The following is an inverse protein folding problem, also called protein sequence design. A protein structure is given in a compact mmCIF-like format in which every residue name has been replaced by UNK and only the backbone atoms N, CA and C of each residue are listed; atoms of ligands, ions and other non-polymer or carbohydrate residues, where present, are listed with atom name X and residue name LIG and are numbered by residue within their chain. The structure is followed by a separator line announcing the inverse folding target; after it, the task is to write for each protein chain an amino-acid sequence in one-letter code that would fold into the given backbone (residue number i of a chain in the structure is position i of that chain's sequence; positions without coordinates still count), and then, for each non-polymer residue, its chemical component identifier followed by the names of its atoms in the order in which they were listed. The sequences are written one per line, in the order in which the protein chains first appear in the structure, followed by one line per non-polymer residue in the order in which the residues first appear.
data_IF_464558282826
#
_entry.id   IF_464558282826
#
_cell.length_a   1.000
_cell.length_b   1.000
_cell.length_c   1.000
_cell.angle_alpha   90.00
_cell.angle_beta   90.00
_cell.angle_gamma   90.00
#
_symmetry.space_group_name_H-M   'P 1'
#
loop_
_entity.id
_entity.type
_entity.pdbx_description
1 polymer ?
#
# COMPACT_ATOMS: atom_id res chain seq x y z
N UNK A 1 -50.36 4.30 -24.16
CA UNK A 1 -49.44 5.20 -23.99
C UNK A 1 -48.96 5.33 -25.18
N UNK A 2 -49.10 6.67 -25.74
CA UNK A 2 -49.21 7.16 -26.99
C UNK A 2 -47.65 7.77 -27.23
N UNK A 3 -47.53 7.63 -28.72
CA UNK A 3 -45.98 7.81 -29.79
C UNK A 3 -45.68 9.03 -29.04
N UNK A 4 -46.36 9.92 -28.78
CA UNK A 4 -45.58 11.07 -28.12
C UNK A 4 -44.80 10.96 -27.13
N UNK A 5 -45.32 10.35 -26.08
CA UNK A 5 -44.72 10.00 -24.91
C UNK A 5 -43.14 9.00 -24.65
N UNK A 6 -43.67 7.90 -25.98
CA UNK A 6 -42.26 7.46 -26.08
C UNK A 6 -41.26 7.86 -27.04
N UNK A 7 -41.42 8.99 -27.86
CA UNK A 7 -40.31 9.99 -28.76
C UNK A 7 -39.74 10.82 -27.66
N UNK A 8 -40.52 11.30 -26.36
CA UNK A 8 -40.00 12.35 -25.82
C UNK A 8 -38.54 11.62 -24.92
N UNK A 9 -39.26 10.41 -24.39
CA UNK A 9 -38.40 9.30 -23.31
C UNK A 9 -37.01 9.25 -24.55
N UNK A 10 -37.40 8.70 -25.64
CA UNK A 10 -36.27 8.21 -26.45
C UNK A 10 -35.28 10.08 -26.79
N UNK A 11 -35.98 10.83 -27.31
CA UNK A 11 -35.14 12.24 -27.33
C UNK A 11 -34.16 12.56 -25.68
N UNK A 12 -34.95 12.35 -24.55
CA UNK A 12 -34.36 12.96 -23.32
C UNK A 12 -33.38 11.46 -23.04
N UNK A 13 -33.39 10.43 -23.28
CA UNK A 13 -32.33 9.02 -23.42
C UNK A 13 -31.11 9.90 -24.40
N UNK A 14 -31.20 9.87 -25.42
CA UNK A 14 -30.66 10.60 -26.66
C UNK A 14 -29.38 12.07 -26.13
N UNK A 15 -30.23 12.96 -25.44
CA UNK A 15 -29.58 13.95 -24.82
C UNK A 15 -29.37 13.64 -23.65
N UNK A 16 -29.22 12.85 -23.00
CA UNK A 16 -28.31 13.10 -21.40
C UNK A 16 -27.38 11.70 -22.07
N UNK A 17 -26.91 11.33 -23.71
CA UNK A 17 -25.60 10.75 -24.12
C UNK A 17 -24.21 11.31 -23.47
N UNK A 18 -23.61 10.35 -22.55
CA UNK A 18 -22.22 11.61 -23.26
C UNK A 18 -21.24 11.97 -24.31
N UNK A 19 -21.44 10.39 -25.03
CA UNK A 19 -21.18 10.92 -26.41
C UNK A 19 -21.38 12.05 -27.40
N UNK A 20 -22.83 12.14 -27.48
CA UNK A 20 -23.30 13.41 -27.66
C UNK A 20 -22.70 14.86 -27.28
N UNK A 21 -22.69 15.01 -26.09
CA UNK A 21 -21.98 16.20 -25.43
C UNK A 21 -20.78 16.12 -25.97
N UNK A 22 -19.91 14.98 -25.58
CA UNK A 22 -18.31 14.73 -26.23
C UNK A 22 -18.04 15.66 -27.94
N UNK A 23 -19.52 14.74 -28.67
CA UNK A 23 -19.14 15.69 -29.80
C UNK A 23 -19.30 16.76 -30.07
N UNK A 24 -20.61 17.54 -29.88
CA UNK A 24 -20.88 18.83 -29.69
C UNK A 24 -20.43 19.48 -29.23
N UNK A 25 -19.37 19.67 -28.42
CA UNK A 25 -18.33 20.07 -27.40
C UNK A 25 -17.19 20.38 -28.17
N UNK A 26 -16.59 19.17 -28.73
CA UNK A 26 -15.74 19.04 -29.96
C UNK A 26 -15.53 19.68 -31.01
N UNK A 27 -17.14 19.27 -31.68
CA UNK A 27 -16.89 20.32 -33.06
C UNK A 27 -17.05 21.84 -32.94
N UNK A 28 -17.91 22.13 -31.74
CA UNK A 28 -18.12 23.72 -31.70
C UNK A 28 -16.86 24.33 -31.14
N UNK A 29 -15.90 23.49 -30.11
CA UNK A 29 -14.47 23.89 -30.15
C UNK A 29 -13.42 23.97 -31.57
N UNK A 30 -13.40 23.58 -32.10
CA UNK A 30 -12.37 23.64 -33.39
C UNK A 30 -12.71 25.04 -33.99
N UNK A 31 -14.22 25.85 -34.23
CA UNK A 31 -13.97 27.18 -35.02
C UNK A 31 -13.37 28.00 -33.82
N UNK A 32 -13.26 28.05 -32.47
CA UNK A 32 -13.17 28.54 -31.44
C UNK A 32 -11.61 28.76 -31.29
N UNK A 33 -10.77 27.92 -31.48
CA UNK A 33 -9.63 27.81 -31.83
C UNK A 33 -8.94 28.78 -32.47
N UNK A 34 -7.56 29.28 -31.73
CA UNK A 34 -6.85 30.41 -32.48
C UNK A 34 -7.68 32.02 -32.69
N UNK A 35 -8.66 32.08 -31.86
CA UNK A 35 -9.14 32.82 -31.97
C UNK A 35 -9.25 33.94 -30.99
N UNK A 36 -9.84 34.77 -30.53
CA UNK A 36 -9.90 35.46 -29.47
C UNK A 36 -10.53 35.12 -28.49
N UNK A 37 -11.50 33.83 -28.89
CA UNK A 37 -12.44 33.66 -27.69
C UNK A 37 -11.95 31.95 -27.45
N UNK A 38 -10.07 31.59 -27.68
CA UNK A 38 -9.70 30.53 -26.82
C UNK A 38 -10.07 29.69 -26.00
N UNK A 39 -10.21 30.93 -24.93
CA UNK A 39 -11.01 30.10 -23.65
C UNK A 39 -12.33 28.99 -23.28
N UNK A 40 -12.80 29.47 -24.60
CA UNK A 40 -13.90 28.41 -24.77
C UNK A 40 -13.69 27.33 -25.22
N UNK A 41 -13.16 27.61 -26.08
CA UNK A 41 -12.36 26.84 -27.35
C UNK A 41 -11.72 25.38 -26.63
N UNK A 42 -10.52 25.54 -25.47
CA UNK A 42 -9.78 25.23 -24.50
C UNK A 42 -11.10 24.39 -23.20
N UNK A 43 -11.76 25.12 -22.66
CA UNK A 43 -13.28 24.16 -22.05
C UNK A 43 -13.76 23.65 -22.61
N UNK A 44 -14.37 23.66 -24.00
CA UNK A 44 -15.04 22.68 -24.47
C UNK A 44 -14.13 21.28 -25.01
N UNK A 45 -12.93 21.81 -25.69
CA UNK A 45 -11.99 20.27 -25.45
C UNK A 45 -12.13 19.65 -24.63
N UNK A 46 -12.20 20.26 -23.08
CA UNK A 46 -11.79 19.41 -21.93
C UNK A 46 -13.07 18.84 -21.70
N UNK A 47 -13.78 19.61 -21.57
CA UNK A 47 -15.81 18.99 -21.37
C UNK A 47 -15.65 17.61 -22.35
N UNK A 48 -15.38 17.87 -23.62
CA UNK A 48 -15.66 16.90 -24.98
C UNK A 48 -14.34 15.53 -24.46
N UNK A 49 -13.47 15.81 -24.17
CA UNK A 49 -12.80 14.18 -23.61
C UNK A 49 -12.86 14.26 -22.18
N UNK A 50 -13.22 14.57 -21.41
CA UNK A 50 -14.14 13.91 -20.18
C UNK A 50 -15.06 12.85 -20.18
N UNK A 51 -16.00 13.90 -21.20
CA UNK A 51 -17.64 13.27 -21.26
C UNK A 51 -17.42 11.76 -22.46
N UNK A 52 -16.45 12.12 -23.19
CA UNK A 52 -15.55 10.42 -23.76
C UNK A 52 -15.52 9.40 -23.06
N UNK A 53 -14.24 9.76 -21.74
CA UNK A 53 -14.26 8.90 -21.40
C UNK A 53 -15.53 8.40 -20.46
N UNK A 54 -15.68 9.41 -19.84
CA UNK A 54 -17.41 9.02 -18.91
C UNK A 54 -18.05 8.01 -19.65
N UNK A 55 -18.66 8.51 -21.22
CA UNK A 55 -19.52 7.48 -21.96
C UNK A 55 -18.69 5.97 -21.87
N UNK A 56 -16.90 6.06 -22.15
CA UNK A 56 -16.83 4.81 -22.39
C UNK A 56 -16.98 3.83 -20.97
N UNK A 57 -16.10 4.14 -19.77
CA UNK A 57 -16.45 4.09 -18.57
C UNK A 57 -17.74 3.20 -18.39
N UNK A 58 -18.69 4.00 -18.53
CA UNK A 58 -20.18 3.66 -18.34
C UNK A 58 -20.47 2.24 -19.24
N UNK A 59 -20.31 2.65 -20.39
CA UNK A 59 -20.55 1.33 -21.27
C UNK A 59 -19.28 -0.23 -20.80
N UNK A 60 -18.03 0.66 -20.43
CA UNK A 60 -16.99 -0.60 -19.67
C UNK A 60 -17.90 -1.31 -18.51
N UNK A 61 -18.36 -0.72 -17.60
CA UNK A 61 -19.39 -1.29 -16.34
C UNK A 61 -20.41 -2.01 -16.92
N UNK A 62 -21.33 -1.73 -18.06
CA UNK A 62 -22.32 -2.74 -18.41
C UNK A 62 -21.92 -4.16 -18.70
N UNK A 63 -20.56 -4.43 -18.81
CA UNK A 63 -20.05 -5.60 -19.26
C UNK A 63 -19.46 -6.51 -17.91
N UNK A 64 -19.48 -8.24 -18.26
CA UNK A 64 -19.05 -8.79 -17.48
C UNK A 64 -17.66 -8.65 -16.84
N UNK A 65 -17.09 -8.72 -15.96
CA UNK A 65 -16.42 -8.45 -15.09
C UNK A 65 -15.08 -8.60 -15.61
N UNK A 66 -13.85 -10.17 -16.44
CA UNK A 66 -13.33 -10.15 -16.65
C UNK A 66 -13.24 -9.47 -18.06
N UNK A 67 -14.20 -9.43 -19.13
CA UNK A 67 -14.34 -9.05 -20.64
C UNK A 67 -14.31 -7.10 -19.92
N UNK A 68 -15.10 -6.40 -19.07
CA UNK A 68 -14.59 -5.11 -18.62
C UNK A 68 -13.71 -4.51 -17.80
N UNK A 69 -12.63 -5.46 -17.22
CA UNK A 69 -11.41 -4.76 -16.89
C UNK A 69 -10.87 -5.41 -18.41
N UNK A 70 -10.79 -6.16 -19.13
CA UNK A 70 -9.58 -6.10 -19.93
C UNK A 70 -9.70 -5.35 -20.65
N UNK A 71 -10.67 -4.41 -21.38
CA UNK A 71 -11.26 -3.74 -22.08
C UNK A 71 -10.46 -2.15 -21.59
N UNK A 72 -10.62 -2.24 -20.17
CA UNK A 72 -10.31 -1.51 -19.28
C UNK A 72 -9.31 -0.67 -19.42
N UNK A 73 -8.44 -1.99 -19.26
CA UNK A 73 -6.86 -2.29 -19.00
C UNK A 73 -6.57 -1.50 -20.86
N UNK A 74 -7.15 -2.21 -21.79
CA UNK A 74 -6.91 -1.91 -23.43
C UNK A 74 -6.81 -0.42 -23.85
N UNK A 75 -8.04 0.05 -23.14
CA UNK A 75 -8.54 1.50 -22.78
C UNK A 75 -7.55 2.71 -22.63
N UNK A 76 -6.46 2.09 -21.37
CA UNK A 76 -5.82 2.38 -20.68
C UNK A 76 -4.25 2.52 -21.45
N UNK A 77 -3.81 1.54 -22.01
CA UNK A 77 -3.00 1.33 -22.95
C UNK A 77 -3.05 2.32 -24.09
N UNK A 78 -4.13 1.87 -24.73
CA UNK A 78 -4.52 3.05 -25.86
C UNK A 78 -4.74 4.79 -25.63
N UNK A 79 -4.63 4.89 -24.20
CA UNK A 79 -4.88 6.53 -23.82
C UNK A 79 -3.35 7.06 -23.78
N UNK A 80 -2.67 5.91 -23.17
CA UNK A 80 -0.80 5.86 -23.20
C UNK A 80 -0.99 6.25 -24.36
N UNK A 81 -0.72 5.42 -25.23
CA UNK A 81 0.23 5.62 -26.43
C UNK A 81 -0.69 6.62 -27.52
N UNK A 82 -1.77 6.93 -27.56
CA UNK A 82 -2.47 8.30 -27.37
C UNK A 82 -1.68 9.53 -27.23
N UNK A 83 -1.59 9.62 -25.70
CA UNK A 83 -0.87 10.89 -25.33
C UNK A 83 0.87 10.89 -25.71
N UNK A 84 1.58 9.67 -25.88
CA UNK A 84 2.31 9.58 -26.24
C UNK A 84 3.16 9.92 -27.45
N UNK A 85 2.04 9.86 -28.57
CA UNK A 85 1.99 10.24 -30.19
C UNK A 85 1.93 11.54 -29.79
N UNK A 86 0.41 11.97 -29.39
CA UNK A 86 0.36 13.47 -29.14
C UNK A 86 2.15 14.16 -28.55
N UNK A 87 2.65 13.68 -27.91
CA UNK A 87 3.55 14.85 -27.48
C UNK A 87 5.16 13.79 -28.01
N UNK A 88 5.18 12.74 -28.52
CA UNK A 88 6.22 12.70 -29.76
C UNK A 88 6.06 13.59 -31.07
N UNK A 89 7.50 14.38 -31.49
CA UNK A 89 7.76 14.74 -32.51
C UNK A 89 7.38 14.22 -33.71
N UNK A 90 6.46 13.44 -33.58
CA UNK A 90 5.92 12.66 -35.09
C UNK A 90 5.12 13.63 -35.51
N UNK A 91 5.32 13.34 -37.02
CA UNK A 91 5.01 14.37 -38.18
C UNK A 91 3.12 14.73 -37.91
N UNK A 92 2.75 13.65 -37.11
CA UNK A 92 0.70 13.70 -37.02
C UNK A 92 0.38 15.13 -36.96
N UNK A 93 0.93 15.94 -36.54
CA UNK A 93 0.61 17.40 -36.26
C UNK A 93 0.53 17.82 -37.90
N UNK A 94 1.34 17.89 -38.47
CA UNK A 94 1.38 18.18 -40.12
C UNK A 94 0.15 17.51 -41.29
N UNK A 95 -0.92 16.41 -40.93
CA UNK A 95 -1.27 15.65 -41.19
C UNK A 95 -2.95 16.15 -41.31
N UNK A 96 -2.92 16.68 -40.04
CA UNK A 96 -4.41 17.32 -39.21
C UNK A 96 -4.12 18.96 -39.47
N UNK A 97 -5.51 19.92 -40.00
CA UNK A 97 -5.65 20.86 -39.41
C UNK A 97 -4.99 21.61 -37.99
N UNK A 98 -4.85 22.93 -37.68
CA UNK A 98 -4.25 23.00 -36.70
C UNK A 98 -5.25 22.71 -34.96
N UNK A 99 -6.43 23.46 -35.30
CA UNK A 99 -7.14 23.87 -34.63
C UNK A 99 -7.80 22.12 -34.32
N UNK A 100 -7.86 21.12 -34.88
CA UNK A 100 -8.32 20.39 -35.04
C UNK A 100 -7.07 19.07 -34.05
N UNK A 101 -5.84 19.19 -34.74
CA UNK A 101 -4.86 18.36 -33.61
C UNK A 101 -4.67 19.22 -32.44
N UNK A 102 -5.09 20.64 -32.39
CA UNK A 102 -5.21 21.38 -30.57
C UNK A 102 -6.13 20.71 -30.12
N UNK A 103 -7.88 20.57 -30.92
CA UNK A 103 -8.52 19.96 -30.07
C UNK A 103 -8.62 18.49 -29.62
N UNK A 104 -7.88 18.03 -29.66
CA UNK A 104 -7.51 16.25 -30.07
C UNK A 104 -6.78 16.36 -29.11
N UNK A 105 -5.80 17.28 -29.48
CA UNK A 105 -4.32 16.97 -27.70
C UNK A 105 -4.88 17.55 -26.12
N UNK A 106 -5.78 18.95 -26.51
CA UNK A 106 -6.70 19.37 -25.05
C UNK A 106 -7.69 18.07 -24.45
N UNK A 107 -8.30 17.87 -25.75
CA UNK A 107 -9.48 16.60 -24.72
C UNK A 107 -8.60 15.68 -24.56
N UNK A 108 -7.70 14.85 -25.21
CA UNK A 108 -7.08 13.39 -25.32
C UNK A 108 -6.91 13.53 -23.45
N UNK A 109 -6.11 14.75 -22.92
CA UNK A 109 -5.57 15.12 -20.93
C UNK A 109 -6.47 14.38 -20.26
N UNK A 110 -7.48 15.34 -20.27
CA UNK A 110 -8.88 14.63 -19.49
C UNK A 110 -8.99 13.37 -19.78
N UNK A 111 -9.54 13.10 -21.01
CA UNK A 111 -9.85 11.71 -21.32
C UNK A 111 -8.81 10.58 -20.92
N UNK A 112 -7.74 10.48 -20.88
CA UNK A 112 -6.80 9.71 -20.38
C UNK A 112 -6.41 9.48 -19.15
N UNK A 113 -6.43 10.61 -18.40
CA UNK A 113 -6.47 11.21 -16.87
C UNK A 113 -7.67 10.20 -16.42
N UNK A 114 -8.77 10.44 -16.90
CA UNK A 114 -10.38 9.77 -16.10
C UNK A 114 -10.18 8.27 -16.70
N UNK A 115 -9.98 7.87 -17.68
CA UNK A 115 -9.88 6.59 -17.60
C UNK A 115 -8.60 6.04 -17.00
N UNK A 116 -7.50 6.53 -16.59
CA UNK A 116 -6.83 5.96 -15.81
C UNK A 116 -7.14 6.38 -14.19
N UNK A 117 -7.77 7.02 -13.92
CA UNK A 117 -8.60 7.20 -12.29
C UNK A 117 -9.31 6.30 -12.12
N UNK A 118 -10.11 6.51 -12.88
CA UNK A 118 -10.82 4.90 -12.57
C UNK A 118 -10.92 3.61 -12.98
N UNK A 119 -9.27 3.33 -13.79
CA UNK A 119 -9.08 2.13 -13.55
C UNK A 119 -8.11 1.76 -12.20
N UNK A 120 -7.52 2.88 -11.80
CA UNK A 120 -6.98 3.11 -10.30
C UNK A 120 -7.94 2.79 -9.29
N UNK A 121 -9.01 3.75 -9.19
CA UNK A 121 -10.18 3.67 -8.42
C UNK A 121 -10.75 2.22 -7.95
N UNK A 122 -10.88 1.36 -9.33
CA UNK A 122 -11.31 0.10 -9.58
C UNK A 122 -10.55 -0.95 -8.97
N UNK A 123 -9.23 -0.88 -9.67
CA UNK A 123 -7.78 -1.57 -8.72
C UNK A 123 -7.79 -1.80 -6.92
N UNK A 124 -8.04 -0.33 -6.95
CA UNK A 124 -7.54 -0.45 -5.55
C UNK A 124 -9.02 -0.68 -4.35
N UNK A 125 -10.41 -0.45 -5.16
CA UNK A 125 -11.63 -1.27 -4.62
C UNK A 125 -11.51 -2.40 -4.32
N UNK A 126 -10.79 -3.13 -5.60
CA UNK A 126 -10.60 -4.76 -5.76
C UNK A 126 -10.03 -5.67 -4.77
N UNK A 127 -9.23 -4.16 -4.47
CA UNK A 127 -7.66 -4.81 -3.19
C UNK A 127 -8.27 -4.52 -2.24
N UNK A 128 -9.08 -4.00 -1.55
CA UNK A 128 -9.50 -3.84 -0.12
C UNK A 128 -10.13 -4.57 0.11
N UNK A 129 -11.27 -4.33 -1.01
CA UNK A 129 -12.43 -5.74 -0.73
C UNK A 129 -11.71 -7.07 -0.48
N UNK A 130 -10.66 -7.57 -1.14
CA UNK A 130 -10.41 -8.69 -1.44
C UNK A 130 -9.14 -8.74 -0.04
N UNK A 131 -8.95 -7.87 0.39
CA UNK A 131 -7.81 -7.90 1.68
C UNK A 131 -8.80 -7.87 3.04
N UNK A 132 -10.45 -7.12 2.68
CA UNK A 132 -11.60 -6.85 4.01
C UNK A 132 -12.00 -8.54 4.04
N UNK A 133 -12.09 -9.39 2.50
CA UNK A 133 -12.95 -10.75 2.58
C UNK A 133 -11.65 -10.92 3.73
N UNK A 134 -10.34 -11.24 3.00
CA UNK A 134 -9.37 -12.36 3.44
C UNK A 134 -9.12 -11.88 5.22
N UNK A 135 -9.25 -10.30 5.57
CA UNK A 135 -9.40 -10.03 7.24
C UNK A 135 -10.65 -10.78 7.96
N UNK A 136 -11.70 -11.11 7.03
CA UNK A 136 -13.22 -11.27 7.86
C UNK A 136 -12.79 -12.85 7.93
N UNK A 137 -11.94 -13.49 7.64
CA UNK A 137 -11.56 -14.57 7.86
C UNK A 137 -10.71 -15.27 8.30
N UNK A 138 -9.50 -14.79 9.51
CA UNK A 138 -8.44 -14.47 9.87
C UNK A 138 -8.94 -14.50 11.03
N UNK A 139 -8.37 -15.45 12.24
CA UNK A 139 -8.42 -15.45 13.43
C UNK A 139 -7.58 -14.78 14.13
N UNK A 140 -7.47 -13.97 14.84
CA UNK A 140 -6.11 -13.21 15.68
C UNK A 140 -5.57 -14.06 16.59
N UNK A 141 -4.48 -14.16 17.10
CA UNK A 141 -3.71 -15.00 17.97
C UNK A 141 -4.33 -14.25 19.12
N UNK A 142 -4.44 -15.51 20.53
CA UNK A 142 -5.15 -15.05 21.69
C UNK A 142 -4.01 -15.76 22.66
N UNK A 143 -3.43 -14.87 24.08
CA UNK A 143 -3.57 -14.84 24.86
C UNK A 143 -3.79 -16.60 25.84
N UNK A 144 -3.01 -17.46 25.86
CA UNK A 144 -3.93 -18.12 26.46
C UNK A 144 -3.36 -18.55 27.64
N UNK A 145 -3.78 -18.58 28.98
CA UNK A 145 -2.98 -19.01 30.20
C UNK A 145 -2.80 -20.73 30.71
N UNK A 146 -1.88 -20.50 30.86
CA UNK A 146 -1.24 -21.72 31.39
C UNK A 146 -0.88 -21.88 32.73
N UNK A 147 -1.53 -22.65 34.25
CA UNK A 147 -0.86 -22.23 34.76
C UNK A 147 -0.98 -20.62 35.12
N UNK A 148 0.43 -20.40 35.67
CA UNK A 148 1.08 -18.97 36.13
C UNK A 148 1.89 -18.42 34.71
N UNK A 149 1.53 -19.38 33.77
CA UNK A 149 2.49 -18.69 32.02
C UNK A 149 1.23 -18.33 31.23
N UNK A 150 1.87 -16.75 30.67
CA UNK A 150 0.61 -16.90 29.30
C UNK A 150 1.62 -17.11 28.28
N UNK A 151 1.19 -17.50 27.22
CA UNK A 151 1.02 -18.25 25.69
C UNK A 151 0.71 -17.23 24.68
N UNK A 152 1.59 -16.91 24.07
CA UNK A 152 1.09 -16.29 22.37
C UNK A 152 2.02 -17.15 21.42
N UNK A 153 1.01 -17.68 20.49
CA UNK A 153 1.51 -18.60 20.00
C UNK A 153 1.20 -17.94 18.26
N UNK A 154 2.45 -17.51 17.48
CA UNK A 154 2.18 -16.79 16.61
C UNK A 154 3.40 -17.29 15.53
N UNK A 155 3.06 -17.02 13.84
CA UNK A 155 3.93 -17.29 13.09
C UNK A 155 5.17 -15.97 13.01
N UNK A 156 6.21 -16.16 13.40
CA UNK A 156 7.26 -14.92 13.11
C UNK A 156 8.26 -15.31 12.57
N UNK A 157 9.18 -14.00 11.81
CA UNK A 157 10.48 -13.82 11.67
C UNK A 157 11.36 -13.78 12.18
N UNK A 158 11.79 -14.25 13.58
CA UNK A 158 13.32 -14.29 14.15
C UNK A 158 14.47 -13.46 13.70
N UNK A 159 14.44 -12.40 14.09
CA UNK A 159 15.44 -11.38 13.92
C UNK A 159 16.42 -11.45 14.94
N UNK A 160 17.63 -11.27 15.52
CA UNK A 160 18.50 -10.72 16.30
C UNK A 160 19.05 -9.28 16.03
N UNK A 161 18.36 -8.06 17.07
CA UNK A 161 18.92 -6.78 16.61
C UNK A 161 19.55 -6.60 16.09
N UNK A 162 20.71 -6.77 16.12
CA UNK A 162 21.91 -6.34 15.29
C UNK A 162 21.30 -6.44 14.12
N UNK A 163 20.91 -7.59 13.63
CA UNK A 163 20.97 -8.26 12.39
C UNK A 163 19.77 -7.23 11.58
N UNK A 164 18.78 -7.46 12.72
CA UNK A 164 17.15 -6.39 12.14
C UNK A 164 17.98 -5.49 11.60
N UNK A 165 18.59 -4.36 12.39
CA UNK A 165 19.54 -3.03 12.00
C UNK A 165 20.34 -3.30 10.85
N UNK A 166 21.01 -3.86 10.68
CA UNK A 166 22.32 -4.48 9.43
C UNK A 166 21.29 -4.39 8.15
N UNK A 167 20.40 -5.51 7.82
CA UNK A 167 19.37 -5.85 6.66
C UNK A 167 18.85 -4.61 6.24
N UNK A 168 17.93 -3.55 7.76
CA UNK A 168 17.43 -2.69 7.03
C UNK A 168 18.15 -1.44 6.43
N UNK A 169 19.78 -1.35 7.37
CA UNK A 169 20.48 0.07 6.88
C UNK A 169 20.73 -0.60 4.96
N UNK A 170 21.17 -1.91 5.17
CA UNK A 170 21.92 -2.01 3.42
C UNK A 170 20.18 -2.13 2.74
N UNK A 171 19.16 -2.07 2.96
CA UNK A 171 18.41 -2.14 2.27
C UNK A 171 18.21 -0.34 2.18
N UNK A 172 18.46 0.12 2.59
CA UNK A 172 18.25 1.54 3.11
C UNK A 172 19.06 1.96 2.02
N UNK A 173 20.38 1.68 2.02
CA UNK A 173 21.91 2.04 1.49
C UNK A 173 21.34 2.08 0.03
N UNK A 174 21.27 0.17 -0.27
CA UNK A 174 21.26 -0.01 -1.95
C UNK A 174 19.99 0.49 -2.40
N UNK A 175 18.90 0.54 -1.65
CA UNK A 175 18.21 0.70 -2.41
C UNK A 175 17.53 2.57 -3.07
N UNK A 176 18.53 3.70 -1.98
CA UNK A 176 18.79 5.13 -2.13
C UNK A 176 19.76 4.85 -3.20
N UNK A 177 21.02 3.96 -3.21
CA UNK A 177 21.97 4.05 -4.27
C UNK A 177 21.40 3.38 -5.67
N UNK A 178 20.53 2.53 -6.14
CA UNK A 178 20.21 2.08 -7.16
C UNK A 178 19.24 3.35 -7.76
N UNK A 179 18.46 3.95 -7.05
CA UNK A 179 17.39 5.19 -7.41
C UNK A 179 18.58 6.34 -7.44
N UNK A 180 19.13 6.29 -7.21
CA UNK A 180 20.60 7.77 -7.43
C UNK A 180 21.14 7.55 -8.84
N UNK A 181 21.94 5.96 -8.78
CA UNK A 181 22.35 5.28 -10.49
C UNK A 181 21.35 5.75 -11.27
N UNK A 182 20.20 5.02 -11.24
CA UNK A 182 19.18 5.10 -12.14
C UNK A 182 18.84 6.54 -12.44
N UNK A 183 18.19 7.32 -11.82
CA UNK A 183 18.46 8.78 -12.00
C UNK A 183 19.68 9.13 -12.62
N UNK A 184 20.60 9.03 -12.32
CA UNK A 184 22.40 9.85 -13.28
C UNK A 184 22.37 9.13 -14.34
N UNK A 185 22.44 7.39 -14.76
CA UNK A 185 22.33 6.90 -16.06
C UNK A 185 21.36 7.76 -16.70
N UNK A 186 20.16 7.53 -16.25
CA UNK A 186 19.01 7.73 -17.56
C UNK A 186 18.58 9.40 -17.59
N UNK A 187 19.44 10.06 -17.00
CA UNK A 187 19.00 11.83 -17.11
C UNK A 187 18.05 12.19 -17.91
N UNK A 188 18.03 11.66 -19.32
CA UNK A 188 17.82 12.11 -20.86
C UNK A 188 16.11 11.87 -20.30
N UNK A 189 16.55 10.44 -20.01
CA UNK A 189 14.75 9.92 -19.95
C UNK A 189 14.13 10.62 -18.92
N UNK A 190 14.84 11.09 -17.67
CA UNK A 190 14.43 11.40 -16.65
C UNK A 190 14.06 12.69 -16.96
N UNK A 191 14.41 13.97 -17.44
CA UNK A 191 14.24 14.96 -17.87
C UNK A 191 13.06 14.80 -19.28
N UNK A 192 12.55 14.21 -19.76
CA UNK A 192 11.79 13.96 -20.65
C UNK A 192 10.64 13.54 -20.16
N UNK A 193 10.18 12.53 -18.87
CA UNK A 193 9.07 11.77 -18.43
C UNK A 193 8.11 12.24 -17.47
N UNK A 194 8.70 13.22 -16.70
CA UNK A 194 8.78 14.42 -15.67
C UNK A 194 9.27 13.66 -14.85
N UNK A 195 8.95 14.75 -12.97
CA UNK A 195 9.57 13.92 -11.87
C UNK A 195 8.86 12.61 -11.23
N UNK A 196 7.46 12.66 -11.82
CA UNK A 196 5.98 12.05 -10.96
C UNK A 196 6.08 10.60 -11.62
N UNK A 197 6.29 10.94 -13.20
CA UNK A 197 6.26 9.65 -14.01
C UNK A 197 7.78 8.97 -13.73
N UNK A 198 8.75 9.43 -13.17
CA UNK A 198 9.95 8.80 -12.72
C UNK A 198 9.51 8.09 -11.68
N UNK A 199 9.32 8.35 -10.36
CA UNK A 199 8.78 8.12 -9.52
C UNK A 199 8.19 6.72 -9.31
N UNK A 200 6.55 6.80 -10.01
CA UNK A 200 6.26 5.44 -10.48
C UNK A 200 6.42 4.70 -11.39
N UNK A 201 7.70 5.14 -12.07
CA UNK A 201 8.15 3.36 -12.82
C UNK A 201 9.28 3.13 -12.07
N UNK A 202 9.84 3.86 -11.34
CA UNK A 202 11.26 3.34 -10.73
C UNK A 202 10.57 2.57 -9.23
N UNK A 203 9.66 2.75 -8.53
CA UNK A 203 8.91 2.50 -7.84
C UNK A 203 8.39 0.82 -8.03
N UNK A 204 7.58 0.70 -9.65
CA UNK A 204 7.18 -0.82 -10.03
C UNK A 204 8.60 -1.63 -10.17
N UNK A 205 9.95 -0.85 -11.07
CA UNK A 205 10.83 -1.91 -11.52
C UNK A 205 11.70 -2.60 -10.46
N UNK A 206 12.14 -0.92 -9.61
CA UNK A 206 12.99 -1.65 -8.26
C UNK A 206 11.93 -1.88 -6.68
N UNK A 207 11.39 -0.90 -6.26
CA UNK A 207 10.45 -0.75 -5.34
C UNK A 207 9.87 -2.42 -5.34
N UNK A 208 8.91 -2.63 -6.11
CA UNK A 208 8.03 -4.16 -6.11
C UNK A 208 8.79 -5.50 -6.70
N UNK A 209 9.57 -5.10 -7.15
CA UNK A 209 10.85 -6.29 -6.83
C UNK A 209 11.43 -6.78 -5.47
N UNK A 210 12.26 -5.59 -4.87
CA UNK A 210 13.24 -5.61 -4.37
C UNK A 210 12.10 -6.01 -2.94
N UNK A 211 10.38 -5.32 -2.79
CA UNK A 211 9.74 -5.93 -1.92
C UNK A 211 9.25 -7.31 -1.98
N UNK A 212 8.95 -7.86 -3.29
CA UNK A 212 8.77 -9.17 -3.54
C UNK A 212 10.33 -10.39 -2.50
N UNK A 213 11.40 -9.75 -2.68
CA UNK A 213 12.70 -10.29 -3.03
C UNK A 213 12.47 -10.18 -1.25
N UNK A 214 12.15 -9.09 -0.67
CA UNK A 214 12.64 -9.16 0.95
C UNK A 214 11.33 -10.40 1.52
N UNK A 215 9.89 -10.03 0.91
CA UNK A 215 9.01 -10.95 1.84
C UNK A 215 9.22 -12.34 0.87
N UNK A 216 9.47 -12.65 0.10
CA UNK A 216 10.18 -14.46 -0.07
C UNK A 216 10.75 -14.82 0.66
N UNK A 217 12.18 -13.81 1.00
CA UNK A 217 13.24 -14.28 2.01
C UNK A 217 12.65 -14.85 3.58
N UNK A 218 11.44 -13.38 4.24
CA UNK A 218 10.71 -13.51 5.18
C UNK A 218 10.05 -14.82 5.24
N UNK A 219 9.30 -14.93 4.39
CA UNK A 219 8.24 -16.02 3.85
C UNK A 219 9.39 -17.57 4.55
N UNK A 220 10.39 -17.47 3.85
CA UNK A 220 11.51 -18.67 4.05
C UNK A 220 11.61 -18.76 5.21
N UNK A 221 11.90 -17.76 6.17
CA UNK A 221 12.55 -17.82 7.83
C UNK A 221 11.43 -17.62 8.47
N UNK A 222 10.16 -17.67 8.42
CA UNK A 222 9.10 -18.27 8.86
C UNK A 222 8.79 -19.18 9.98
N UNK A 223 8.79 -18.94 10.93
CA UNK A 223 8.90 -20.01 12.31
C UNK A 223 7.74 -20.01 13.03
N UNK A 224 6.78 -20.93 13.58
CA UNK A 224 5.70 -20.84 14.59
C UNK A 224 6.56 -20.89 15.86
N UNK A 225 6.04 -19.44 16.69
CA UNK A 225 7.25 -19.47 17.66
C UNK A 225 6.04 -19.39 19.10
N UNK A 226 6.29 -19.68 19.90
CA UNK A 226 6.02 -19.62 21.56
C UNK A 226 6.10 -18.88 21.98
N UNK A 227 5.54 -17.15 22.11
CA UNK A 227 6.11 -16.51 23.81
C UNK A 227 5.50 -16.64 25.13
N UNK A 228 6.30 -16.85 25.94
CA UNK A 228 5.89 -17.49 27.04
C UNK A 228 6.20 -15.89 28.26
N UNK A 229 5.36 -15.93 28.99
CA UNK A 229 5.51 -14.74 29.81
C UNK A 229 5.03 -15.35 31.19
N UNK A 230 5.83 -15.96 31.93
CA UNK A 230 5.41 -16.47 33.15
C UNK A 230 5.70 -15.03 34.40
N UNK A 231 4.82 -15.04 35.40
CA UNK A 231 4.90 -13.87 36.22
C UNK A 231 4.17 -14.15 37.57
N UNK A 232 5.38 -15.02 38.11
CA UNK A 232 4.62 -15.29 39.26
C UNK A 232 4.90 -14.19 40.48
N UNK A 233 4.41 -14.46 42.02
CA UNK A 233 4.48 -13.21 42.37
C UNK A 233 6.50 -12.85 42.62
N UNK A 234 6.64 -11.46 42.51
CA UNK A 234 7.96 -11.28 42.70
C UNK A 234 9.16 -12.29 41.80
N UNK A 235 8.76 -12.89 40.81
CA UNK A 235 9.75 -13.25 39.52
C UNK A 235 8.69 -13.04 38.35
N UNK A 236 9.29 -12.51 37.23
CA UNK A 236 8.47 -12.66 35.96
C UNK A 236 9.57 -13.72 35.13
N UNK A 237 9.65 -14.17 34.29
CA UNK A 237 10.74 -14.61 33.00
C UNK A 237 9.54 -14.57 31.47
N UNK A 238 10.60 -13.87 30.47
CA UNK A 238 10.33 -14.26 29.30
C UNK A 238 10.88 -14.93 28.74
N UNK A 239 10.06 -15.75 27.97
CA UNK A 239 10.77 -17.47 27.05
C UNK A 239 10.12 -17.16 25.61
N UNK A 240 10.65 -17.42 24.71
CA UNK A 240 10.43 -17.49 23.46
C UNK A 240 11.06 -18.49 23.06
N UNK A 241 10.41 -19.61 22.13
CA UNK A 241 10.73 -20.47 22.00
C UNK A 241 9.86 -20.83 20.45
N UNK A 242 10.76 -21.63 19.29
CA UNK A 242 10.33 -22.04 18.37
C UNK A 242 9.57 -23.49 18.22
N UNK A 243 8.57 -23.09 17.82
CA UNK A 243 7.53 -24.66 18.16
C UNK A 243 8.27 -25.90 18.04
N UNK A 244 8.70 -25.65 16.50
CA UNK A 244 9.07 -26.68 15.62
C UNK A 244 10.51 -27.99 15.99
N UNK A 245 11.32 -27.12 16.92
CA UNK A 245 12.41 -27.71 16.93
C UNK A 245 12.53 -27.56 18.50
N UNK A 246 11.56 -26.85 18.96
CA UNK A 246 12.01 -26.31 20.71
C UNK A 246 13.41 -25.39 20.82
N UNK A 247 13.68 -24.94 19.75
CA UNK A 247 15.05 -23.78 20.18
C UNK A 247 14.38 -22.88 20.99
N UNK A 248 15.50 -22.64 22.07
CA UNK A 248 14.86 -21.41 22.67
C UNK A 248 16.37 -20.12 22.28
N UNK A 249 15.21 -19.55 21.90
CA UNK A 249 15.38 -17.60 20.76
C UNK A 249 15.76 -17.05 22.10
N UNK A 250 15.23 -16.88 23.02
CA UNK A 250 15.54 -16.12 24.20
C UNK A 250 15.03 -16.72 25.60
N UNK A 251 15.66 -16.18 26.66
CA UNK A 251 15.26 -16.71 27.89
C UNK A 251 15.79 -15.96 28.80
N UNK A 252 14.97 -15.19 29.58
CA UNK A 252 15.61 -14.00 30.42
C UNK A 252 14.41 -13.61 31.46
N UNK A 253 15.06 -13.52 32.66
CA UNK A 253 14.20 -13.38 33.96
C UNK A 253 13.57 -11.36 33.72
N UNK A 254 12.45 -11.00 34.21
CA UNK A 254 12.44 -9.45 33.97
C UNK A 254 13.28 -8.11 34.34
N UNK A 255 13.90 -8.76 35.40
CA UNK A 255 15.35 -7.82 35.97
C UNK A 255 16.17 -7.96 35.35
N UNK A 256 16.26 -8.77 33.98
CA UNK A 256 17.88 -8.65 32.94
C UNK A 256 16.74 -8.24 31.63
N UNK A 257 15.43 -7.65 31.66
CA UNK A 257 15.00 -7.14 30.50
C UNK A 257 14.95 -5.87 30.73
N UNK A 258 16.13 -5.08 29.55
CA UNK A 258 16.24 -3.65 29.73
C UNK A 258 14.73 -3.21 29.00
N UNK A 259 14.17 -3.92 28.21
CA UNK A 259 12.92 -3.26 27.29
C UNK A 259 12.51 -4.81 27.17
N UNK A 260 10.91 -4.41 26.59
CA UNK A 260 10.17 -4.99 26.04
C UNK A 260 8.87 -4.47 25.29
N UNK A 261 8.77 -4.65 23.78
CA UNK A 261 8.00 -3.68 23.52
C UNK A 261 6.82 -4.34 22.07
N UNK A 262 5.50 -4.43 22.54
CA UNK A 262 4.57 -4.81 21.58
C UNK A 262 4.04 -3.63 21.04
N UNK A 263 4.02 -3.85 19.55
CA UNK A 263 3.42 -2.90 18.09
C UNK A 263 2.85 -3.67 17.18
N UNK A 264 1.77 -3.90 17.83
CA UNK A 264 0.77 -4.79 17.14
C UNK A 264 0.29 -4.03 15.38
N UNK A 265 -0.56 -2.56 15.94
CA UNK A 265 -0.08 -1.56 14.85
C UNK A 265 0.75 -0.47 14.05
N UNK A 266 2.14 -0.91 14.41
CA UNK A 266 3.13 -0.49 13.53
C UNK A 266 3.34 -1.24 12.32
N UNK A 267 3.64 -0.55 11.37
CA UNK A 267 4.35 -1.41 10.25
C UNK A 267 6.23 -1.25 10.47
N UNK A 268 6.68 -2.50 10.00
CA UNK A 268 6.00 -3.24 10.65
C UNK A 268 5.24 -4.32 11.96
N UNK A 269 4.58 -4.77 12.03
CA UNK A 269 4.17 -5.66 13.07
C UNK A 269 4.69 -6.20 14.03
N UNK A 270 5.68 -5.93 15.00
CA UNK A 270 6.51 -6.57 15.77
C UNK A 270 6.30 -6.58 17.39
N UNK A 271 7.04 -7.53 17.74
CA UNK A 271 7.75 -7.85 19.05
C UNK A 271 9.42 -7.70 19.34
N UNK A 272 9.25 -6.82 20.13
CA UNK A 272 11.19 -6.90 20.26
C UNK A 272 11.35 -6.85 21.76
N UNK A 273 12.53 -7.53 22.29
CA UNK A 273 12.64 -7.92 23.48
C UNK A 273 14.08 -7.98 23.57
N UNK A 274 14.32 -6.94 24.37
CA UNK A 274 15.82 -5.90 24.36
C UNK A 274 16.30 -6.84 26.16
N UNK A 275 16.78 -8.03 26.06
CA UNK A 275 18.01 -8.01 27.79
C UNK A 275 18.94 -7.17 27.88
N UNK A 276 19.15 -6.76 29.10
CA UNK A 276 20.50 -5.62 29.45
C UNK A 276 20.96 -5.82 29.36
N UNK A 277 21.10 -7.40 28.68
CA UNK A 277 22.84 -8.07 28.24
C UNK A 277 22.70 -9.03 27.48
N UNK A 278 23.31 -8.97 26.48
CA UNK A 278 23.58 -9.55 25.24
C UNK A 278 22.13 -9.06 24.02
N UNK A 279 22.64 -10.05 22.92
CA UNK A 279 21.74 -9.62 21.97
C UNK A 279 20.16 -9.98 21.84
N UNK A 280 19.90 -8.54 21.16
CA UNK A 280 18.42 -8.65 21.91
C UNK A 280 17.39 -9.25 20.56
N UNK A 281 15.84 -9.53 20.96
CA UNK A 281 15.56 -10.29 19.21
C UNK A 281 14.34 -9.53 19.09
N UNK A 282 14.32 -9.49 17.55
CA UNK A 282 12.65 -8.38 16.87
C UNK A 282 11.87 -10.18 16.21
N UNK A 283 10.79 -9.90 16.85
CA UNK A 283 9.99 -10.78 16.01
C UNK A 283 9.07 -10.00 15.29
N UNK A 284 9.05 -10.04 14.02
CA UNK A 284 8.63 -9.63 13.17
C UNK A 284 7.08 -10.74 12.31
N UNK A 285 6.29 -10.32 13.04
CA UNK A 285 5.01 -10.86 12.62
C UNK A 285 4.54 -10.77 11.51
N UNK A 286 3.80 -8.86 11.17
CA UNK A 286 3.46 -8.47 10.08
C UNK A 286 3.79 -9.23 8.48
N UNK A 287 5.25 -9.36 8.38
CA UNK A 287 6.04 -10.17 7.51
C UNK A 287 6.38 -11.37 7.28
N UNK A 288 5.67 -12.26 8.54
CA UNK A 288 5.39 -13.56 8.84
C UNK A 288 4.86 -14.55 7.11
N UNK A 289 4.54 -15.27 6.68
CA UNK A 289 4.00 -16.34 6.20
C UNK A 289 3.45 -16.57 7.26
N UNK A 290 1.80 -16.09 7.46
CA UNK A 290 0.66 -16.10 8.32
C UNK A 290 0.34 -17.64 7.98
N UNK A 291 -0.23 -18.45 8.90
CA UNK A 291 -0.28 -19.98 9.66
C UNK A 291 -1.82 -19.66 8.75
N UNK A 292 -2.05 -20.56 8.63
CA UNK A 292 -3.64 -21.14 7.90
C UNK A 292 -4.91 -20.21 8.87
N UNK A 293 -5.89 -19.42 8.17
CA UNK A 293 -6.79 -18.95 9.23
C UNK A 293 -6.50 -18.01 9.99
N UNK A 294 -5.06 -17.12 10.25
CA UNK A 294 -4.31 -16.41 11.50
C UNK A 294 -4.28 -15.51 10.72
N UNK A 295 -4.50 -14.26 11.64
CA UNK A 295 -4.12 -12.90 11.31
C UNK A 295 -2.60 -12.70 11.62
N UNK A 296 -1.96 -11.90 10.59
CA UNK A 296 -0.53 -11.34 10.84
C UNK A 296 -0.73 -10.01 11.67
N UNK A 297 -1.24 -10.27 12.82
CA UNK A 297 -1.10 -9.58 13.97
C UNK A 297 -1.79 -10.07 14.96
N UNK A 298 -1.08 -9.45 16.34
CA UNK A 298 -1.75 -10.24 17.84
C UNK A 298 -2.17 -8.75 18.46
N UNK A 299 -2.74 -9.65 19.97
CA UNK A 299 -3.21 -8.83 20.67
C UNK A 299 -2.39 -8.13 21.98
N UNK A 300 -2.56 -6.93 22.64
CA UNK A 300 -1.80 -6.43 23.55
C UNK A 300 -2.06 -7.39 24.80
N UNK A 301 -1.09 -7.61 25.56
CA UNK A 301 -0.97 -8.55 27.00
C UNK A 301 -1.74 -7.84 27.38
N UNK A 302 -2.79 -9.02 28.30
CA UNK A 302 -3.89 -8.82 28.84
C UNK A 302 -3.63 -7.86 30.50
N UNK A 303 -4.40 -6.83 30.77
CA UNK A 303 -4.17 -6.28 31.74
C UNK A 303 -3.89 -6.72 32.86
N UNK A 304 -3.99 -7.67 33.76
CA UNK A 304 -3.55 -8.74 34.76
C UNK A 304 -1.99 -8.94 34.31
N UNK A 305 -1.21 -9.59 33.15
CA UNK A 305 -0.56 -9.58 33.09
C UNK A 305 0.66 -8.70 32.74
N UNK A 306 -0.03 -7.32 32.39
CA UNK A 306 1.02 -5.96 32.63
C UNK A 306 1.09 -5.50 33.61
N UNK A 307 0.09 -5.74 34.50
CA UNK A 307 0.36 -5.37 36.19
C UNK A 307 1.15 -6.49 37.01
N UNK A 308 1.42 -7.62 36.64
CA UNK A 308 2.41 -8.64 36.88
C UNK A 308 3.79 -8.37 36.66
N UNK A 309 3.81 -8.28 35.58
CA UNK A 309 5.46 -7.36 34.72
C UNK A 309 6.06 -6.07 35.52
N UNK A 310 4.14 -5.20 36.04
CA UNK A 310 4.83 -4.39 36.47
C UNK A 310 5.66 -4.34 37.97
N UNK A 311 4.82 -4.98 38.75
CA UNK A 311 5.22 -5.34 40.14
C UNK A 311 6.43 -6.65 39.82
N UNK A 312 7.21 -6.99 39.23
CA UNK A 312 7.98 -7.55 38.84
C UNK A 312 9.34 -6.43 37.98
N UNK A 313 8.67 -5.66 38.14
CA UNK A 313 10.12 -3.95 38.01
C UNK A 313 10.18 -3.90 35.96
N UNK A 314 8.97 -4.56 35.67
CA UNK A 314 8.52 -3.95 33.95
C UNK A 314 7.47 -2.95 33.80
N UNK A 315 7.88 -1.68 34.51
CA UNK A 315 6.58 -0.58 33.80
C UNK A 315 6.20 -0.54 33.34
N UNK A 316 5.01 0.00 32.63
CA UNK A 316 4.99 0.67 31.54
C UNK A 316 5.65 2.14 31.08
N UNK A 317 6.06 2.36 29.95
CA UNK A 317 6.37 3.85 29.67
C UNK A 317 5.39 4.10 28.44
N UNK A 318 4.75 5.53 28.71
CA UNK A 318 4.49 6.22 27.50
C UNK A 318 5.92 6.71 27.12
N UNK A 319 5.87 5.85 25.73
CA UNK A 319 7.16 6.21 24.89
C UNK A 319 6.76 7.24 24.04
N UNK A 320 7.72 8.21 24.16
CA UNK A 320 7.55 9.63 22.64
C UNK A 320 6.88 9.45 21.38
N UNK A 321 7.02 7.95 21.37
CA UNK A 321 7.42 7.54 19.82
C UNK A 321 6.26 6.96 19.63
N UNK A 322 5.36 6.50 21.05
CA UNK A 322 4.44 5.47 20.90
C UNK A 322 2.98 5.76 20.02
N UNK A 323 2.63 5.19 18.60
CA UNK A 323 2.04 5.61 18.39
C UNK A 323 0.57 4.77 18.89
N UNK A 324 -1.16 4.89 18.66
CA UNK A 324 -2.08 4.85 19.73
C UNK A 324 -2.12 3.39 19.15
N UNK A 325 -1.90 2.80 20.49
CA UNK A 325 -1.98 1.33 20.55
C UNK A 325 -0.47 0.59 20.69
N UNK A 326 0.87 0.97 20.68
CA UNK A 326 1.52 0.27 21.45
C UNK A 326 1.67 0.23 22.64
N UNK A 327 2.29 -0.80 22.98
CA UNK A 327 2.66 -0.89 24.23
C UNK A 327 4.20 -1.03 24.92
N UNK A 328 5.08 -0.69 25.42
CA UNK A 328 6.54 -0.56 25.87
C UNK A 328 6.94 -0.54 27.08
N UNK A 329 7.28 -2.05 27.89
CA UNK A 329 7.46 -2.25 29.10
C UNK A 329 9.27 -1.94 29.31
N UNK A 330 9.50 -1.34 30.18
CA UNK A 330 11.12 -1.01 30.32
C UNK A 330 11.46 -1.65 31.81
N UNK A 331 12.43 -2.15 32.45
CA UNK A 331 12.64 -2.51 33.41
C UNK A 331 13.44 -1.17 34.62
N UNK A 332 12.47 -0.94 35.37
CA UNK A 332 12.55 0.50 36.12
C UNK A 332 13.97 0.97 37.15
N UNK A 333 14.78 -0.16 36.99
CA UNK A 333 15.99 -0.02 37.46
C UNK A 333 16.80 0.77 36.20
N UNK A 334 16.84 0.64 35.61
CA UNK A 334 17.88 0.71 34.32
C UNK A 334 18.11 2.35 33.85
N UNK A 335 18.63 3.06 34.66
CA UNK A 335 19.72 4.09 34.54
C UNK A 335 20.60 3.58 33.61
N UNK A 336 20.97 4.10 32.23
CA UNK A 336 22.15 3.91 31.37
C UNK A 336 23.23 3.51 32.58
N UNK A 337 23.83 2.56 32.26
CA UNK A 337 25.27 2.65 33.09
C UNK A 337 26.28 3.47 31.68
N UNK A 338 26.84 4.17 31.36
CA UNK A 338 27.81 4.67 31.09
C UNK A 338 28.96 4.17 30.27
#
# INVERSE_FOLDING_TARGET
MTTKQGARAVAWRVLRHPLLWSAVCLVGAVPLLSTEHDFWGFLLCLLGGWSAAHALIRRLLTLPGTLSLALHLAASVGAALLLFALTADGGWRHVLPPAIAAAIGFAAVPGAGWIWLTLIGRTSAAVASASRRRAATLVVPEWERVGDAWHLRLAAVSLRSPVFVAITATIAVLGGGLITAVVIVFDDVVQRMGPLLLLLVLGWVVGAPGYLVVRAIAHRRTADVVVTLEAARGSATVRVVRSSDGDVLVEAPASAIGSLQFAPRSSPTRIVIRPSYGPGLVLLVGLALPRRDTAPTFPLPPADLVHRLASAGLVPRASRRSRNGDLALEFAGGGTPT
#
